data_IF_275065267223
#
_entry.id   IF_275065267223
#
_cell.length_a   1.000
_cell.length_b   1.000
_cell.length_c   1.000
_cell.angle_alpha   90.00
_cell.angle_beta   90.00
_cell.angle_gamma   90.00
#
_symmetry.space_group_name_H-M   'P 1'
#
loop_
_entity.id
_entity.type
_entity.pdbx_description
1 polymer ?
#
# COMPACT_ATOMS: atom_id res chain seq x y z
N UNK A 1 11.91 3.11 -4.31
CA UNK A 1 10.75 2.05 -3.45
C UNK A 1 10.11 2.08 -2.95
N UNK A 2 9.22 3.45 -2.20
CA UNK A 2 8.37 3.19 -1.57
C UNK A 2 7.09 2.43 -2.67
N UNK A 3 7.46 3.03 -3.96
CA UNK A 3 5.89 3.13 -4.49
C UNK A 3 5.76 0.78 -4.78
N UNK A 4 6.85 0.35 -4.77
CA UNK A 4 7.26 -0.76 -5.08
C UNK A 4 6.62 -1.59 -3.14
N UNK A 5 6.55 -1.30 -2.29
CA UNK A 5 6.29 -1.54 -1.25
C UNK A 5 5.22 -1.62 -1.26
N UNK A 6 4.32 -0.20 -1.58
CA UNK A 6 2.75 0.23 -1.45
C UNK A 6 2.30 -1.03 -2.57
N UNK A 7 2.45 -1.69 -3.62
CA UNK A 7 1.94 -2.23 -4.46
C UNK A 7 2.36 -3.86 -4.48
N UNK A 8 3.01 -4.15 -3.71
CA UNK A 8 3.26 -5.44 -2.40
C UNK A 8 2.36 -5.65 -1.76
N UNK A 9 2.01 -4.78 -0.21
CA UNK A 9 1.18 -4.49 -0.14
C UNK A 9 -0.54 -4.83 -0.56
N UNK A 10 -0.66 -3.87 -1.15
CA UNK A 10 -1.28 -4.20 -2.33
C UNK A 10 -2.23 -5.08 -2.34
N UNK A 11 -0.89 -6.26 -3.41
CA UNK A 11 -1.05 -7.33 -4.02
C UNK A 11 -1.43 -8.73 -3.09
N UNK A 12 -1.13 -8.07 -2.08
CA UNK A 12 -0.55 -9.45 -0.76
C UNK A 12 -2.34 -8.97 -0.25
N UNK A 13 -2.63 -7.94 -0.01
CA UNK A 13 -4.12 -7.73 0.32
C UNK A 13 -4.95 -7.84 -0.53
N UNK A 14 -5.00 -7.79 -2.03
CA UNK A 14 -6.00 -8.84 -3.17
C UNK A 14 -5.72 -9.93 -2.99
N UNK A 15 -4.56 -10.53 -2.78
CA UNK A 15 -4.30 -12.19 -2.68
C UNK A 15 -5.35 -12.88 -1.75
N UNK A 16 -5.01 -12.04 -0.37
CA UNK A 16 -5.77 -12.93 0.89
C UNK A 16 -7.28 -12.51 1.17
N UNK A 17 -7.67 -11.11 -0.02
CA UNK A 17 -9.13 -10.86 0.12
C UNK A 17 -10.07 -12.05 -1.01
N UNK A 18 -9.10 -12.08 -2.20
CA UNK A 18 -9.41 -13.36 -2.93
C UNK A 18 -9.39 -15.00 -2.38
N UNK A 19 -9.08 -15.02 -1.69
CA UNK A 19 -8.70 -16.19 -0.79
C UNK A 19 -7.39 -17.25 -1.72
N UNK A 20 -6.46 -16.59 -2.29
CA UNK A 20 -5.62 -17.38 -3.26
C UNK A 20 -4.36 -17.35 -1.38
N UNK A 21 -3.14 -18.34 -1.39
CA UNK A 21 -2.35 -18.72 -0.60
C UNK A 21 -1.06 -18.20 -1.35
N UNK A 22 -0.12 -17.65 -0.71
CA UNK A 22 0.87 -17.17 -1.28
C UNK A 22 2.04 -18.46 -1.92
N UNK A 23 1.90 -17.88 -3.06
CA UNK A 23 2.59 -18.87 -4.26
C UNK A 23 1.64 -20.42 -4.82
N UNK A 24 0.53 -19.79 -4.75
CA UNK A 24 -0.51 -20.38 -4.95
C UNK A 24 0.05 -20.94 -6.91
N UNK A 25 0.40 -20.25 -7.62
CA UNK A 25 0.42 -19.76 -9.04
C UNK A 25 1.61 -20.91 -8.91
N UNK A 26 2.64 -20.84 -8.35
CA UNK A 26 3.87 -21.80 -8.69
C UNK A 26 3.88 -23.01 -7.89
N UNK A 27 2.84 -23.18 -7.21
CA UNK A 27 2.33 -24.55 -6.78
C UNK A 27 1.71 -25.02 -7.73
N UNK A 28 0.72 -24.62 -8.63
CA UNK A 28 0.35 -25.23 -9.35
C UNK A 28 0.25 -25.60 -10.43
N UNK A 29 1.80 -24.48 -11.08
CA UNK A 29 2.64 -25.31 -12.21
C UNK A 29 3.66 -26.11 -11.62
N UNK A 30 3.70 -26.50 -10.20
CA UNK A 30 4.71 -27.50 -10.18
C UNK A 30 4.29 -28.77 -9.95
N UNK A 31 2.81 -28.74 -9.51
CA UNK A 31 2.15 -30.07 -9.37
C UNK A 31 0.71 -30.04 -10.59
N UNK A 32 0.58 -29.47 -10.90
CA UNK A 32 -0.21 -29.23 -11.94
C UNK A 32 -1.91 -29.38 -11.34
N UNK A 33 -1.96 -28.79 -9.92
CA UNK A 33 -3.11 -28.29 -9.49
C UNK A 33 -4.15 -27.22 -9.27
N UNK A 34 -4.92 -27.58 -9.59
CA UNK A 34 -6.13 -26.23 -9.94
C UNK A 34 -6.52 -25.29 -9.01
N UNK A 35 -5.76 -25.25 -7.54
CA UNK A 35 -5.92 -24.74 -6.31
C UNK A 35 -6.08 -22.96 -6.80
N UNK A 36 -7.39 -22.57 -7.12
CA UNK A 36 -7.45 -21.27 -7.89
C UNK A 36 -7.92 -20.56 -6.12
N UNK A 37 -8.18 -20.77 -5.55
CA UNK A 37 -9.26 -20.71 -4.40
C UNK A 37 -9.24 -21.38 -3.20
N UNK A 38 -8.27 -21.30 -2.02
CA UNK A 38 -8.35 -22.06 -0.91
C UNK A 38 -9.07 -22.24 0.00
N UNK A 39 -9.78 -20.37 0.43
CA UNK A 39 -10.39 -20.09 1.26
C UNK A 39 -11.61 -19.51 0.41
N UNK A 40 -13.07 -19.27 1.36
CA UNK A 40 -14.09 -18.68 0.50
C UNK A 40 -13.43 -17.03 0.69
N UNK A 41 -13.80 -16.44 -0.14
CA UNK A 41 -13.64 -14.73 0.15
C UNK A 41 -13.14 -14.60 1.73
N UNK A 42 -12.14 -13.36 2.38
CA UNK A 42 -11.91 -13.27 3.60
C UNK A 42 -12.39 -12.22 3.97
N UNK A 43 -13.09 -12.25 5.24
CA UNK A 43 -13.83 -10.59 5.59
C UNK A 43 -12.31 -9.50 5.49
N UNK A 44 -12.65 -8.46 4.68
CA UNK A 44 -11.51 -7.23 5.07
C UNK A 44 -10.73 -7.05 6.03
N UNK A 45 -11.17 -7.07 6.99
CA UNK A 45 -10.73 -6.56 8.09
C UNK A 45 -9.73 -8.16 8.41
N UNK A 46 -10.01 -8.83 8.13
CA UNK A 46 -9.04 -10.64 8.46
C UNK A 46 -7.88 -10.04 7.46
N UNK A 47 -8.04 -9.87 6.39
CA UNK A 47 -6.90 -9.61 5.12
C UNK A 47 -6.13 -8.46 5.38
N UNK A 48 -6.59 -7.89 6.06
CA UNK A 48 -5.70 -6.24 6.52
C UNK A 48 -4.79 -7.12 7.73
N UNK A 49 -5.48 -7.47 9.13
CA UNK A 49 -4.31 -8.29 9.33
C UNK A 49 -3.64 -9.00 8.88
N UNK A 50 -3.85 -10.07 8.34
CA UNK A 50 -2.63 -10.87 7.41
C UNK A 50 -1.64 -10.05 6.43
N UNK A 51 -1.86 -8.81 5.95
CA UNK A 51 -1.15 -8.11 5.20
C UNK A 51 -0.44 -7.38 6.00
N UNK A 52 -0.78 -6.56 7.28
CA UNK A 52 0.05 -5.86 8.09
C UNK A 52 0.79 -7.22 8.50
N UNK A 53 0.45 -8.00 8.76
CA UNK A 53 1.91 -9.33 9.50
C UNK A 53 2.87 -9.63 8.20
N UNK A 54 2.04 -9.94 7.27
CA UNK A 54 3.07 -10.33 6.25
C UNK A 54 4.30 -9.33 5.67
N UNK A 55 3.83 -7.96 6.13
CA UNK A 55 4.28 -6.35 5.88
C UNK A 55 5.59 -6.53 6.94
N UNK A 56 5.41 -6.64 8.02
CA UNK A 56 5.98 -6.56 9.15
C UNK A 56 7.40 -7.43 8.90
N UNK A 57 6.85 -9.03 8.85
CA UNK A 57 7.73 -10.06 8.27
C UNK A 57 8.68 -9.42 7.38
N UNK A 58 8.14 -9.07 5.89
CA UNK A 58 8.90 -8.61 5.16
C UNK A 58 10.12 -7.72 5.37
N UNK A 59 9.59 -6.12 6.18
CA UNK A 59 10.05 -5.41 6.58
C UNK A 59 11.35 -5.98 7.46
N UNK A 60 11.42 -6.92 8.40
CA UNK A 60 12.41 -7.57 9.64
C UNK A 60 13.33 -8.69 8.24
N UNK A 61 12.69 -8.88 7.21
CA UNK A 61 13.55 -9.52 6.81
C UNK A 61 14.59 -8.97 5.88
N UNK A 62 14.09 -7.62 5.46
CA UNK A 62 14.88 -6.89 4.78
C UNK A 62 15.77 -6.22 5.79
N UNK A 63 15.38 -5.56 6.48
CA UNK A 63 15.85 -4.86 7.75
C UNK A 63 17.37 -5.90 7.90
N UNK A 64 17.59 -7.63 7.94
CA UNK A 64 18.37 -8.42 8.40
C UNK A 64 19.22 -8.86 7.32
N UNK A 65 18.62 -8.73 6.28
CA UNK A 65 19.22 -9.32 5.13
C UNK A 65 19.87 -8.57 4.54
N UNK A 66 19.47 -6.83 4.23
CA UNK A 66 19.77 -5.73 3.51
C UNK A 66 20.48 -4.66 4.30
N UNK A 67 19.18 -4.08 5.23
CA UNK A 67 19.86 -2.87 5.76
C UNK A 67 21.09 -2.90 6.73
N UNK A 68 20.92 -4.13 7.60
CA UNK A 68 22.38 -4.27 8.07
C UNK A 68 23.77 -4.49 7.24
N UNK A 69 23.69 -5.28 6.77
CA UNK A 69 24.68 -4.82 5.43
C UNK A 69 25.21 -3.40 4.62
N UNK A 70 24.20 -3.03 4.31
CA UNK A 70 24.74 -1.07 4.16
C UNK A 70 24.81 -0.16 4.93
N UNK A 71 24.82 -0.47 6.43
CA UNK A 71 25.74 0.32 7.06
C UNK A 71 26.81 0.50 6.61
N UNK A 72 27.21 1.58 6.97
CA UNK A 72 28.36 2.63 6.49
C UNK A 72 28.77 2.27 5.08
N UNK A 73 28.41 2.09 4.31
CA UNK A 73 28.26 2.07 2.41
C UNK A 73 28.23 3.46 1.97
N UNK A 74 29.08 3.70 0.95
CA UNK A 74 28.88 4.57 0.19
C UNK A 74 27.34 5.04 -0.14
N UNK A 75 26.93 6.30 -0.51
CA UNK A 75 25.91 6.38 -1.21
C UNK A 75 25.32 6.29 -2.04
N UNK A 76 26.28 6.19 -3.00
CA UNK A 76 25.58 5.00 -4.44
C UNK A 76 25.35 3.63 -4.35
N UNK A 77 26.38 3.01 -3.45
CA UNK A 77 25.72 1.43 -3.02
C UNK A 77 24.67 1.55 -2.55
N UNK A 78 24.06 2.46 -1.56
CA UNK A 78 22.56 2.83 -1.04
C UNK A 78 21.67 3.14 -1.87
N UNK A 79 22.22 3.57 -3.08
CA UNK A 79 21.12 3.97 -3.81
C UNK A 79 20.94 2.76 -5.22
N UNK A 80 22.25 2.33 -5.49
CA UNK A 80 21.82 0.91 -6.42
C UNK A 80 21.56 -0.39 -5.67
N UNK A 81 21.45 -0.63 -4.09
CA UNK A 81 21.11 -1.52 -3.32
C UNK A 81 19.26 -0.87 -3.21
N UNK A 82 18.79 0.08 -3.73
CA UNK A 82 17.42 0.56 -3.65
C UNK A 82 16.64 0.35 -4.34
N UNK A 83 17.24 0.15 -5.67
CA UNK A 83 16.63 -0.15 -6.65
C UNK A 83 16.57 -1.59 -6.64
N UNK A 84 17.61 -2.41 -6.51
CA UNK A 84 18.14 -3.84 -6.63
C UNK A 84 16.54 -4.64 -5.54
N UNK A 85 16.49 -3.67 -4.74
CA UNK A 85 15.36 -4.18 -3.69
C UNK A 85 14.43 -3.84 -4.13
N UNK A 86 14.23 -2.90 -5.24
CA UNK A 86 12.99 -2.52 -5.61
C UNK A 86 12.06 -3.77 -6.89
N UNK A 87 13.12 -4.12 -7.10
CA UNK A 87 13.08 -4.72 -8.67
C UNK A 87 13.07 -6.77 -7.57
N UNK A 88 13.64 -6.62 -7.19
CA UNK A 88 13.86 -8.36 -5.79
C UNK A 88 12.05 -8.42 -5.39
N UNK A 89 11.58 -7.13 -5.01
CA UNK A 89 10.20 -7.13 -4.56
C UNK A 89 8.93 -7.47 -5.48
N UNK A 90 9.12 -6.45 -6.60
CA UNK A 90 8.61 -6.92 -7.43
C UNK A 90 8.62 -8.01 -8.30
N UNK A 91 9.54 -8.91 -8.30
CA UNK A 91 9.80 -9.90 -8.41
C UNK A 91 8.64 -11.19 -7.49
N UNK A 92 9.35 -10.89 -6.53
CA UNK A 92 8.65 -11.63 -5.15
C UNK A 92 7.26 -11.68 -5.06
N UNK A 93 6.94 -10.04 -5.22
CA UNK A 93 5.33 -9.82 -5.68
C UNK A 93 4.53 -11.18 -7.19
N UNK A 94 5.18 -11.19 -7.42
CA UNK A 94 4.63 -12.02 -9.16
C UNK A 94 4.95 -13.06 -9.05
N UNK A 95 5.99 -13.49 -8.12
CA UNK A 95 6.03 -15.12 -7.64
C UNK A 95 4.77 -15.38 -6.73
N UNK A 96 4.76 -14.74 -5.93
CA UNK A 96 3.43 -15.13 -4.84
C UNK A 96 2.43 -14.86 -5.33
N UNK A 97 1.96 -13.81 -5.53
CA UNK A 97 0.28 -13.55 -6.44
C UNK A 97 0.21 -14.01 -7.94
N UNK A 98 0.94 -13.79 -8.42
CA UNK A 98 0.99 -13.50 -10.18
C UNK A 98 0.76 -12.36 -10.46
N UNK A 99 0.91 -12.21 -11.92
CA UNK A 99 0.71 -11.09 -12.94
C UNK A 99 -0.17 -10.39 -13.34
N UNK A 100 -1.41 -11.05 -12.84
CA UNK A 100 -2.55 -11.04 -13.36
C UNK A 100 -3.08 -9.38 -12.70
N UNK A 101 -3.96 -8.53 -13.45
CA UNK A 101 -4.41 -7.59 -13.18
C UNK A 101 -5.36 -7.61 -12.43
N UNK A 102 -5.15 -7.14 -11.07
CA UNK A 102 -6.30 -7.09 -9.66
C UNK A 102 -6.88 -5.84 -9.73
N UNK A 103 -8.07 -6.05 -9.45
CA UNK A 103 -8.93 -5.00 -8.43
C UNK A 103 -9.03 -4.85 -7.19
N UNK A 104 -8.45 -3.93 -6.78
CA UNK A 104 -8.56 -3.35 -5.14
C UNK A 104 -9.80 -3.11 -4.66
N UNK A 105 -10.79 -3.68 -3.82
CA UNK A 105 -11.27 -3.25 -3.08
C UNK A 105 -11.50 -3.31 -1.83
N UNK A 106 -11.73 -2.19 -1.30
CA UNK A 106 -10.93 -1.49 0.21
C UNK A 106 -12.17 -1.90 1.35
N UNK A 107 -13.35 -1.42 0.83
CA UNK A 107 -14.52 -1.16 1.30
C UNK A 107 -14.83 0.24 1.53
N UNK A 108 -13.79 1.05 0.48
CA UNK A 108 -14.27 2.36 0.80
C UNK A 108 -15.53 2.40 -0.60
N UNK A 109 -16.41 3.24 -0.44
CA UNK A 109 -17.70 3.99 -1.33
C UNK A 109 -16.88 4.40 -2.71
N UNK A 110 -16.52 3.53 -3.67
CA UNK A 110 -16.72 3.98 -5.16
C UNK A 110 -17.46 4.46 -5.65
N UNK A 111 -17.54 5.66 -5.91
CA UNK A 111 -18.41 6.95 -6.91
C UNK A 111 -18.56 8.44 -7.19
N UNK A 112 -18.82 8.97 -8.40
CA UNK A 112 -18.68 10.46 -7.65
C UNK A 112 -19.43 10.81 -6.74
N UNK A 113 -19.31 11.55 -6.12
CA UNK A 113 -19.87 12.25 -5.00
C UNK A 113 -21.15 13.05 -6.08
N UNK A 114 -22.32 13.18 -5.63
CA UNK A 114 -23.15 13.70 -5.99
C UNK A 114 -23.71 15.03 -5.45
N UNK A 115 -23.34 14.95 -4.30
CA UNK A 115 -23.98 16.36 -3.21
C UNK A 115 -22.09 17.30 -3.40
N UNK A 116 -20.92 17.32 -3.78
CA UNK A 116 -20.05 18.01 -4.27
C UNK A 116 -20.36 18.40 -5.79
N UNK A 117 -20.78 17.92 -6.39
CA UNK A 117 -20.87 17.60 -7.67
C UNK A 117 -22.16 19.87 -8.09
N UNK A 118 -22.89 19.08 -6.82
CA UNK A 118 -24.79 19.93 -6.77
C UNK A 118 -23.93 20.96 -6.43
N UNK A 119 -22.96 20.56 -4.83
CA UNK A 119 -22.77 22.29 -4.51
C UNK A 119 -21.43 23.07 -5.12
N UNK A 120 -20.81 22.67 -5.90
CA UNK A 120 -19.90 23.00 -7.23
C UNK A 120 -20.73 23.40 -8.41
N UNK A 121 -21.75 23.25 -8.82
CA UNK A 121 -22.61 23.50 -9.88
C UNK A 121 -23.51 24.71 -9.00
N UNK A 122 -23.54 25.01 -7.82
CA UNK A 122 -24.65 26.07 -7.12
C UNK A 122 -23.82 27.64 -7.17
N UNK A 123 -22.58 27.34 -7.24
CA UNK A 123 -21.19 28.17 -7.43
C UNK A 123 -21.14 28.74 -8.32
N UNK A 124 -21.47 28.38 -9.70
CA UNK A 124 -21.44 28.64 -11.18
C UNK A 124 -21.99 29.33 -10.89
N UNK A 125 -21.59 31.05 -11.63
CA UNK A 125 -22.27 31.51 -12.42
C UNK A 125 -23.39 31.34 -13.58
N UNK A 126 -24.65 31.40 -13.51
CA UNK A 126 -26.08 31.42 -14.40
C UNK A 126 -24.87 31.97 -15.58
N UNK A 127 -25.18 30.75 -16.39
CA UNK A 127 -24.82 31.16 -17.72
C UNK A 127 -23.13 30.74 -18.05
N UNK A 128 -22.72 30.61 -17.47
CA UNK A 128 -21.20 29.58 -17.63
C UNK A 128 -21.82 28.23 -18.02
N UNK A 129 -20.87 27.71 -19.35
CA UNK A 129 -20.93 26.50 -19.26
C UNK A 129 -19.45 25.59 -18.35
N UNK A 130 -19.78 25.98 -16.88
CA UNK A 130 -19.36 25.30 -16.06
C UNK A 130 -19.45 23.83 -16.14
N UNK A 131 -18.90 23.02 -16.06
CA UNK A 131 -19.22 21.51 -15.82
C UNK A 131 -18.97 20.83 -14.48
N UNK A 132 -19.78 20.96 -13.50
CA UNK A 132 -19.24 20.76 -12.18
C UNK A 132 -17.74 20.09 -11.79
N UNK A 133 -17.09 20.16 -10.43
CA UNK A 133 -16.44 19.55 -10.38
C UNK A 133 -16.23 18.01 -9.92
N UNK A 134 -15.56 17.21 -11.07
CA UNK A 134 -16.26 15.65 -10.53
C UNK A 134 -14.86 14.96 -9.73
N UNK A 135 -15.30 15.28 -7.95
CA UNK A 135 -14.66 14.37 -7.38
C UNK A 135 -15.08 13.27 -7.09
N UNK A 136 -13.80 12.14 -6.93
CA UNK A 136 -14.34 10.86 -6.75
C UNK A 136 -14.48 10.80 -5.35
N UNK A 137 -15.65 10.02 -4.50
CA UNK A 137 -15.52 9.67 -3.33
C UNK A 137 -14.70 9.17 -2.89
N UNK A 138 -13.63 8.08 -3.15
CA UNK A 138 -12.64 6.87 -3.08
C UNK A 138 -11.25 8.32 -2.82
N UNK A 139 -10.88 9.29 -3.70
CA UNK A 139 -10.02 10.20 -3.06
C UNK A 139 -10.02 11.27 -2.84
N UNK A 140 -11.51 11.49 -1.82
CA UNK A 140 -11.60 12.08 -0.81
C UNK A 140 -11.50 11.54 0.79
N UNK A 141 -12.03 10.53 0.62
CA UNK A 141 -11.53 9.11 1.48
C UNK A 141 -10.64 8.80 2.02
N UNK A 142 -9.34 8.75 0.76
CA UNK A 142 -7.53 9.23 0.47
C UNK A 142 -7.42 10.09 1.86
N UNK A 143 -7.73 11.06 0.97
CA UNK A 143 -7.04 12.45 1.55
C UNK A 143 -7.73 12.11 3.17
N UNK A 144 -8.68 12.20 3.39
CA UNK A 144 -8.84 12.16 4.97
C UNK A 144 -8.06 11.39 6.10
N UNK A 145 -7.91 9.87 5.11
CA UNK A 145 -7.04 9.15 5.85
C UNK A 145 -5.99 9.69 6.07
N UNK A 146 -5.43 10.10 4.88
CA UNK A 146 -3.71 10.79 4.73
C UNK A 146 -3.67 11.78 5.93
N UNK A 147 -4.36 12.72 5.72
CA UNK A 147 -4.30 13.85 6.78
C UNK A 147 -4.32 13.43 8.08
N UNK A 148 -5.17 12.52 8.38
CA UNK A 148 -5.52 11.88 9.73
C UNK A 148 -4.12 10.78 10.48
N UNK A 149 -3.33 10.34 9.25
CA UNK A 149 -2.36 9.56 9.45
C UNK A 149 -0.98 10.53 9.69
N UNK A 150 -1.00 11.65 8.90
CA UNK A 150 -0.03 13.10 8.95
C UNK A 150 -0.01 13.69 10.28
N UNK A 151 -1.44 13.82 10.97
CA UNK A 151 -1.45 14.53 12.46
C UNK A 151 -1.07 13.34 13.40
N UNK A 152 -1.47 12.05 12.76
CA UNK A 152 -1.27 11.09 14.01
C UNK A 152 0.42 10.95 14.17
N UNK A 153 1.19 11.07 12.99
CA UNK A 153 2.29 11.15 13.07
C UNK A 153 3.16 12.22 13.65
N UNK A 154 2.71 13.05 13.45
CA UNK A 154 3.32 14.65 13.46
C UNK A 154 2.99 14.89 15.65
N UNK A 155 2.10 14.22 15.65
CA UNK A 155 1.61 14.27 17.25
C UNK A 155 2.88 13.36 18.15
N UNK A 156 2.59 11.62 17.12
CA UNK A 156 3.38 11.25 17.58
C UNK A 156 5.10 11.57 17.79
N UNK A 157 5.74 12.30 16.53
CA UNK A 157 6.57 12.65 16.86
C UNK A 157 7.02 13.78 17.63
N UNK A 158 6.03 14.64 18.11
CA UNK A 158 6.11 15.69 19.16
C UNK A 158 5.92 14.83 20.41
N UNK A 159 5.51 14.46 20.89
CA UNK A 159 4.77 13.69 22.20
C UNK A 159 5.28 12.46 22.66
N UNK A 160 6.20 11.25 22.01
CA UNK A 160 6.33 10.59 22.14
C UNK A 160 8.29 10.77 22.82
N UNK A 161 8.88 10.15 23.56
CA UNK A 161 10.41 10.18 23.48
C UNK A 161 10.99 9.19 22.07
N UNK A 162 10.41 8.10 21.70
CA UNK A 162 11.34 7.99 20.49
C UNK A 162 10.87 8.95 19.44
N UNK A 163 9.84 9.85 19.12
CA UNK A 163 9.92 10.35 18.10
C UNK A 163 10.72 12.04 18.56
N UNK A 164 10.60 12.40 19.37
CA UNK A 164 12.17 12.96 20.24
C UNK A 164 13.69 12.29 19.47
N UNK A 165 13.73 11.62 19.87
CA UNK A 165 15.13 10.67 19.91
C UNK A 165 15.12 11.06 18.37
N UNK A 166 14.45 9.99 17.50
CA UNK A 166 14.42 10.26 15.87
C UNK A 166 14.57 11.69 15.77
N UNK A 167 14.36 12.67 15.61
CA UNK A 167 14.16 14.13 15.21
C UNK A 167 15.71 14.52 15.35
N UNK A 168 16.30 14.24 16.88
CA UNK A 168 17.91 14.59 17.61
C UNK A 168 18.47 14.08 16.43
N UNK A 169 18.38 12.79 15.88
CA UNK A 169 19.30 12.14 14.69
C UNK A 169 19.31 12.36 13.38
N UNK A 170 18.24 13.16 13.33
CA UNK A 170 17.69 13.69 11.76
C UNK A 170 18.41 15.29 11.55
N UNK A 171 18.46 15.96 12.78
CA UNK A 171 19.68 17.23 12.98
C UNK A 171 21.21 17.22 13.20
N UNK A 172 21.35 16.26 13.42
CA UNK A 172 22.83 15.94 13.03
C UNK A 172 23.61 15.91 11.53
#
# INVERSE_FOLDING_TARGET
AQGVFALFAALTLVGYQTGQVPFAHLINELFGTNYHNWYASMPNFLAILLTMITMIALAWIIERLVLKHLVNQDPIILFMATIGLAFALEGVGDLMWGSDVKVLDVGIPSGGSIWLEEATIGLAAEGSDYYGMYIDVLNVWATVIAVFLVVSLALFSQYTKTGRALRAVADD
#
